data_IF_149152325158
#
_entry.id   IF_149152325158
#
_cell.length_a   1.000
_cell.length_b   1.000
_cell.length_c   1.000
_cell.angle_alpha   90.00
_cell.angle_beta   90.00
_cell.angle_gamma   90.00
#
_symmetry.space_group_name_H-M   'P 1'
#
loop_
_entity.id
_entity.type
_entity.pdbx_description
1 polymer ?
#
# COMPACT_ATOMS: atom_id res chain seq x y z
N UNK A 1 0.51 3.95 -24.65
CA UNK A 1 0.01 4.17 -23.50
C UNK A 1 0.98 3.68 -22.48
N UNK A 2 1.56 4.56 -21.72
CA UNK A 2 1.64 3.73 -20.12
C UNK A 2 1.19 3.70 -19.35
N UNK A 3 0.97 2.47 -18.71
CA UNK A 3 0.26 2.40 -17.65
C UNK A 3 0.81 3.69 -16.51
N UNK A 4 -0.37 4.01 -15.23
CA UNK A 4 -0.12 4.87 -15.10
C UNK A 4 1.35 4.00 -13.60
N UNK A 5 2.06 4.72 -12.91
CA UNK A 5 2.63 4.21 -11.97
C UNK A 5 2.28 3.67 -10.64
N UNK A 6 2.20 2.22 -10.45
CA UNK A 6 1.47 1.49 -9.49
C UNK A 6 2.60 1.60 -8.54
N UNK A 7 1.88 0.87 -7.46
CA UNK A 7 3.13 0.71 -6.05
C UNK A 7 2.64 -0.13 -5.46
N UNK A 8 3.30 -1.05 -4.65
CA UNK A 8 3.05 -2.48 -4.43
C UNK A 8 2.81 -2.28 -2.59
N UNK A 9 1.46 -2.35 -2.15
CA UNK A 9 1.42 -2.43 -1.20
C UNK A 9 1.64 -3.41 -0.07
N UNK A 10 2.25 -3.82 0.82
CA UNK A 10 1.94 -4.86 1.77
C UNK A 10 1.39 -4.86 3.02
N UNK A 11 0.17 -5.30 3.53
CA UNK A 11 -0.06 -5.03 4.93
C UNK A 11 1.04 -5.97 5.90
N UNK A 12 1.15 -5.13 6.88
CA UNK A 12 2.15 -5.61 7.94
C UNK A 12 1.23 -6.82 8.91
N UNK A 13 -0.13 -7.31 9.29
CA UNK A 13 -0.94 -7.64 9.53
C UNK A 13 -1.12 -9.31 9.28
N UNK A 14 -1.73 -9.26 7.91
CA UNK A 14 -2.16 -10.20 7.17
C UNK A 14 -1.11 -10.67 5.94
N UNK A 15 -0.05 -9.58 5.85
CA UNK A 15 0.55 -10.16 4.78
C UNK A 15 0.60 -10.12 3.57
N UNK A 16 -0.35 -9.60 3.29
CA UNK A 16 -1.43 -9.22 1.87
C UNK A 16 -0.30 -8.16 1.04
N UNK A 17 0.03 -8.55 -0.45
CA UNK A 17 0.21 -7.55 -1.09
C UNK A 17 -0.60 -7.18 -1.91
N UNK A 18 -0.43 -5.89 -2.40
CA UNK A 18 -1.47 -5.55 -3.50
C UNK A 18 -1.06 -4.16 -4.39
N UNK A 19 -1.39 -4.29 -5.85
CA UNK A 19 -1.08 -3.26 -6.22
C UNK A 19 -1.86 -2.00 -6.04
N UNK A 20 -1.41 -0.60 -5.62
CA UNK A 20 -1.93 0.52 -5.09
C UNK A 20 -1.79 1.31 -6.24
N UNK A 21 -2.49 2.47 -6.62
CA UNK A 21 -2.60 3.70 -7.45
C UNK A 21 -2.39 4.71 -5.96
N UNK A 22 -1.81 6.16 -6.29
CA UNK A 22 -1.78 7.08 -5.27
C UNK A 22 -3.89 7.16 -4.76
N UNK A 23 -4.62 7.46 -5.65
CA UNK A 23 -5.75 7.27 -5.09
C UNK A 23 -6.09 6.27 -4.39
N UNK A 24 -5.42 5.14 -4.57
CA UNK A 24 -5.99 4.13 -3.58
C UNK A 24 -5.59 3.55 -2.55
N UNK A 25 -3.96 4.24 -2.69
CA UNK A 25 -2.82 4.63 -1.37
C UNK A 25 -3.38 5.28 -0.34
N UNK A 26 -4.14 6.54 -0.64
CA UNK A 26 -4.51 7.70 0.35
C UNK A 26 -6.09 7.04 1.02
N UNK A 27 -6.55 6.09 0.06
CA UNK A 27 -8.28 5.57 1.09
C UNK A 27 -7.64 4.11 1.82
N UNK A 28 -6.55 3.76 1.84
CA UNK A 28 -5.96 2.77 2.72
C UNK A 28 -5.35 3.03 3.68
N UNK A 29 -4.65 4.44 3.63
CA UNK A 29 -4.31 5.10 5.15
C UNK A 29 -5.36 5.87 5.07
N UNK A 30 -6.87 6.08 4.99
CA UNK A 30 -7.62 6.21 5.92
C UNK A 30 -8.22 5.64 6.54
N UNK A 31 -8.90 4.46 5.61
CA UNK A 31 -9.54 3.54 6.02
C UNK A 31 -8.70 2.08 6.66
N UNK A 32 -7.79 2.10 6.61
CA UNK A 32 -6.83 0.94 6.96
C UNK A 32 -6.57 -0.32 5.67
N UNK A 33 -6.41 -1.74 6.25
CA UNK A 33 -6.40 -2.80 5.37
C UNK A 33 -7.77 -3.42 4.74
N UNK A 34 -8.32 -3.39 3.98
CA UNK A 34 -9.44 -3.46 3.01
C UNK A 34 -9.62 -5.05 3.68
N UNK A 35 -8.31 -5.99 3.88
CA UNK A 35 -8.82 -7.08 4.22
C UNK A 35 -8.65 -7.86 5.61
N UNK A 36 -8.29 -7.01 6.49
CA UNK A 36 -8.18 -7.19 8.26
C UNK A 36 -8.86 -6.14 8.77
N UNK A 37 -8.36 -4.60 8.16
CA UNK A 37 -9.12 -3.91 9.26
C UNK A 37 -7.73 -3.13 9.58
N UNK A 38 -6.95 -3.81 9.67
CA UNK A 38 -5.55 -2.87 10.46
C UNK A 38 -5.08 -1.52 9.95
N UNK A 39 -4.39 -0.89 10.99
CA UNK A 39 -3.84 0.63 10.41
C UNK A 39 -3.17 0.27 9.61
N UNK A 40 -3.20 0.80 8.43
CA UNK A 40 -1.97 1.21 7.22
C UNK A 40 -1.63 2.59 7.53
N UNK A 41 0.10 2.82 7.34
CA UNK A 41 0.82 3.78 7.19
C UNK A 41 1.45 4.05 5.89
N UNK A 42 1.90 4.70 5.44
CA UNK A 42 3.14 5.54 4.44
C UNK A 42 3.75 4.38 4.05
N UNK A 43 4.58 4.04 5.30
CA UNK A 43 5.86 3.41 5.51
C UNK A 43 5.59 2.09 4.81
N UNK A 44 4.00 1.32 4.93
CA UNK A 44 3.54 0.38 4.38
C UNK A 44 3.42 0.05 3.15
N UNK A 45 3.38 1.12 2.53
CA UNK A 45 2.74 1.78 1.04
C UNK A 45 3.83 1.61 0.38
N UNK A 46 4.61 0.45 0.13
CA UNK A 46 6.38 0.42 -0.61
C UNK A 46 6.22 1.15 -1.57
N UNK A 47 7.02 2.25 -2.12
CA UNK A 47 7.95 2.58 -3.06
C UNK A 47 9.06 2.46 -2.66
N UNK A 48 10.15 1.58 -2.96
CA UNK A 48 11.38 0.65 -3.31
C UNK A 48 11.66 0.15 -1.38
N UNK A 49 12.28 -0.85 -1.09
CA UNK A 49 13.10 -1.04 0.43
C UNK A 49 14.26 -0.12 1.11
N UNK A 50 13.75 0.29 2.16
CA UNK A 50 14.77 0.52 2.58
C UNK A 50 15.95 0.13 3.00
N UNK A 51 17.31 0.71 1.77
CA UNK A 51 18.53 -0.02 1.85
C UNK A 51 19.58 1.02 2.13
N UNK A 52 19.82 1.42 3.15
CA UNK A 52 20.98 1.92 3.99
C UNK A 52 20.85 2.67 4.66
#
# INVERSE_FOLDING_TARGET
>A
MTPPPTRTFVCPECRRSIEVDDAMQATLLETGCVVCGAPVTEEDIGGAPTMG
#
